data_IF_573125600328
#
_entry.id   IF_573125600328
#
_cell.length_a   1.000
_cell.length_b   1.000
_cell.length_c   1.000
_cell.angle_alpha   90.00
_cell.angle_beta   90.00
_cell.angle_gamma   90.00
#
_symmetry.space_group_name_H-M   'P 1'
#
loop_
_entity.id
_entity.type
_entity.pdbx_description
1 polymer ?
#
# COMPACT_ATOMS: atom_id res chain seq x y z
N UNK A 1 9.70 24.25 24.57
CA UNK A 1 8.15 23.64 25.21
C UNK A 1 7.11 24.19 24.39
N UNK A 2 6.10 23.84 23.22
CA UNK A 2 5.44 24.10 21.66
C UNK A 2 4.47 23.67 22.55
N UNK A 3 3.41 24.33 23.06
CA UNK A 3 1.50 23.86 23.01
C UNK A 3 1.44 23.24 21.96
N UNK A 4 1.42 22.14 21.78
CA UNK A 4 0.16 21.63 20.84
C UNK A 4 -1.42 22.12 20.96
N UNK A 5 -1.63 22.60 20.28
CA UNK A 5 -3.25 23.30 20.47
C UNK A 5 -4.13 22.00 19.41
N UNK A 6 -4.74 21.14 20.44
CA UNK A 6 -5.63 19.98 19.88
C UNK A 6 -6.50 20.68 19.14
N UNK A 7 -6.96 20.48 17.87
CA UNK A 7 -8.45 20.63 16.90
C UNK A 7 -9.72 19.58 17.37
N UNK A 8 -10.45 19.91 18.15
CA UNK A 8 -11.56 19.65 18.58
C UNK A 8 -12.28 18.46 17.48
N UNK A 9 -11.91 17.07 17.87
CA UNK A 9 -12.30 16.20 17.03
C UNK A 9 -14.08 16.06 16.98
N UNK A 10 -14.82 16.44 16.08
CA UNK A 10 -15.93 15.66 16.05
C UNK A 10 -15.82 14.53 15.93
N UNK A 11 -17.03 14.09 16.75
CA UNK A 11 -16.67 12.44 17.21
C UNK A 11 -17.48 11.70 16.19
N UNK A 12 -16.48 10.97 14.98
CA UNK A 12 -17.15 10.21 14.23
C UNK A 12 -17.03 8.75 14.57
N UNK A 13 -18.24 8.34 15.34
CA UNK A 13 -18.62 6.84 15.87
C UNK A 13 -18.25 5.79 14.75
N UNK A 14 -16.97 5.94 13.58
CA UNK A 14 -16.82 4.34 12.90
C UNK A 14 -17.33 3.06 13.80
N UNK A 15 -18.56 2.51 13.71
CA UNK A 15 -18.75 1.69 14.26
C UNK A 15 -17.60 0.24 13.56
N UNK A 16 -16.58 -0.21 13.70
CA UNK A 16 -15.36 -0.65 13.33
C UNK A 16 -15.40 -1.84 13.17
N UNK A 17 -16.41 -2.74 13.90
CA UNK A 17 -15.96 -4.54 14.00
C UNK A 17 -16.21 -5.17 12.94
N UNK A 18 -16.60 -4.95 11.87
CA UNK A 18 -16.34 -5.38 10.80
C UNK A 18 -15.14 -5.64 9.61
N UNK A 19 -14.83 -4.67 9.65
CA UNK A 19 -13.39 -4.37 8.83
C UNK A 19 -11.93 -4.98 9.10
N UNK A 20 -11.55 -5.45 10.20
CA UNK A 20 -10.64 -5.67 10.98
C UNK A 20 -9.00 -4.90 11.16
N UNK A 21 -9.57 -3.63 10.82
CA UNK A 21 -8.49 -2.75 10.94
C UNK A 21 -8.78 -1.46 11.99
N UNK A 22 -10.06 -1.67 12.99
CA UNK A 22 -10.39 -0.65 14.16
C UNK A 22 -9.08 -0.76 15.48
N UNK A 23 -8.77 -0.08 15.60
CA UNK A 23 -7.75 0.25 16.48
C UNK A 23 -5.91 -0.14 16.25
N UNK A 24 -6.45 0.43 14.45
CA UNK A 24 -4.24 -0.09 14.20
C UNK A 24 -3.87 1.20 14.03
N UNK A 25 -2.73 1.76 14.28
CA UNK A 25 -2.28 2.50 14.49
C UNK A 25 -0.45 2.53 14.16
N UNK A 26 0.23 3.42 13.81
CA UNK A 26 1.43 3.53 13.83
C UNK A 26 2.15 4.52 15.14
N UNK A 27 3.36 3.54 16.26
CA UNK A 27 3.68 4.11 17.16
C UNK A 27 4.94 4.98 16.35
N UNK A 28 5.83 4.07 15.56
CA UNK A 28 6.84 4.88 15.51
C UNK A 28 7.17 4.89 13.96
N UNK A 29 8.30 5.51 13.49
CA UNK A 29 8.59 5.46 12.64
C UNK A 29 10.49 5.34 12.78
N UNK A 30 11.17 5.01 11.80
CA UNK A 30 12.82 5.11 12.04
C UNK A 30 13.19 4.54 10.51
N UNK A 31 13.79 5.77 10.06
CA UNK A 31 14.19 5.86 8.85
C UNK A 31 15.75 5.39 8.72
N UNK A 32 16.77 4.90 7.55
CA UNK A 32 17.63 4.69 7.87
C UNK A 32 18.49 4.73 5.81
N UNK A 33 19.02 5.86 5.69
CA UNK A 33 19.29 6.40 4.46
C UNK A 33 18.24 6.00 3.49
N UNK A 34 17.18 6.83 3.69
CA UNK A 34 16.13 6.92 2.97
C UNK A 34 15.88 8.46 2.57
N UNK A 35 16.07 8.76 1.39
CA UNK A 35 15.58 9.95 0.61
C UNK A 35 16.48 11.27 0.93
N UNK A 36 16.14 12.03 1.85
CA UNK A 36 17.07 12.95 2.16
C UNK A 36 17.41 13.08 3.75
N UNK A 37 16.55 11.80 4.42
CA UNK A 37 17.31 11.29 6.31
C UNK A 37 18.39 10.43 5.89
N UNK A 38 19.33 10.51 6.18
CA UNK A 38 20.63 9.70 6.67
C UNK A 38 20.32 8.81 7.79
N UNK A 39 19.45 9.40 8.76
CA UNK A 39 18.86 8.38 9.77
C UNK A 39 17.56 9.85 10.46
N UNK A 40 16.51 9.17 10.93
CA UNK A 40 15.14 10.03 11.09
C UNK A 40 14.66 8.76 11.99
N UNK A 41 14.07 9.35 13.40
CA UNK A 41 13.31 8.57 14.40
C UNK A 41 11.93 9.69 14.48
N UNK A 42 10.27 8.94 14.82
CA UNK A 42 9.68 9.60 15.21
C UNK A 42 8.63 8.89 16.01
N UNK A 43 8.25 8.82 16.77
CA UNK A 43 7.50 8.80 17.82
C UNK A 43 5.83 9.17 17.36
N UNK A 44 4.59 8.37 17.48
CA UNK A 44 3.48 9.08 16.78
C UNK A 44 2.61 8.75 18.39
N UNK A 45 1.63 9.92 18.60
CA UNK A 45 0.23 9.58 19.19
C UNK A 45 -0.40 9.33 18.64
N UNK A 46 -1.62 8.46 19.49
CA UNK A 46 -2.87 8.21 19.07
C UNK A 46 -4.38 9.26 17.99
N UNK A 47 -3.51 10.01 17.47
CA UNK A 47 -4.61 11.23 17.07
C UNK A 47 -4.04 11.65 16.01
N UNK A 48 -5.11 12.59 15.15
CA UNK A 48 -4.17 12.58 13.69
C UNK A 48 -3.10 13.71 13.84
N UNK A 49 -2.36 13.72 12.83
CA UNK A 49 -0.67 14.51 12.90
C UNK A 49 -0.10 15.09 11.64
N UNK A 50 -0.03 16.69 12.23
CA UNK A 50 0.16 17.43 10.53
C UNK A 50 1.74 17.44 11.03
N UNK A 51 2.48 17.32 9.47
CA UNK A 51 3.81 17.91 9.84
C UNK A 51 3.75 18.88 8.73
N UNK A 52 4.80 20.21 9.45
CA UNK A 52 4.58 21.07 9.09
C UNK A 52 5.96 21.52 9.45
N UNK A 53 6.85 22.37 8.62
CA UNK A 53 7.85 23.17 8.00
C UNK A 53 8.09 23.67 6.83
N UNK A 54 9.30 24.32 6.33
CA UNK A 54 9.69 24.39 4.95
C UNK A 54 9.72 23.58 3.98
N UNK A 55 9.54 24.16 3.24
CA UNK A 55 9.93 23.05 1.36
C UNK A 55 11.33 22.48 1.99
N UNK A 56 11.12 21.25 1.63
CA UNK A 56 12.56 20.57 0.88
C UNK A 56 12.92 19.78 2.51
N UNK A 57 12.60 20.23 3.80
CA UNK A 57 12.71 19.35 4.27
C UNK A 57 12.45 18.05 4.92
N UNK A 58 11.57 17.72 4.15
CA UNK A 58 11.19 15.51 4.03
C UNK A 58 10.18 15.43 4.44
N UNK A 59 9.20 16.30 4.74
CA UNK A 59 7.72 16.22 5.17
C UNK A 59 7.33 15.10 4.49
N UNK A 60 7.08 15.27 3.06
CA UNK A 60 6.81 13.69 1.88
C UNK A 60 7.39 12.78 1.87
N UNK A 61 8.55 13.02 2.49
CA UNK A 61 9.33 11.54 2.33
C UNK A 61 9.07 10.78 3.54
N UNK A 62 8.85 11.28 4.50
CA UNK A 62 8.05 10.73 5.89
C UNK A 62 6.85 9.74 5.45
N UNK A 63 6.10 10.88 4.74
CA UNK A 63 4.39 10.16 4.45
C UNK A 63 5.05 8.97 3.11
N UNK A 64 5.28 9.39 2.24
CA UNK A 64 6.61 8.47 1.02
C UNK A 64 7.06 6.97 2.03
N UNK A 65 7.46 7.35 3.04
CA UNK A 65 8.06 5.78 4.10
C UNK A 65 7.44 4.83 4.91
N UNK A 66 5.82 5.84 5.06
CA UNK A 66 5.11 4.90 5.54
C UNK A 66 4.28 4.29 4.13
N UNK A 67 3.84 4.80 3.33
CA UNK A 67 3.28 4.65 2.11
C UNK A 67 3.80 3.12 1.45
N UNK A 68 5.22 3.15 1.67
CA UNK A 68 5.94 1.83 1.18
C UNK A 68 5.52 0.83 2.21
N UNK A 69 4.85 0.84 3.51
CA UNK A 69 4.22 -0.10 4.26
C UNK A 69 3.41 -1.26 3.87
N UNK A 70 3.08 -0.98 2.61
CA UNK A 70 2.15 -1.72 1.47
C UNK A 70 2.79 -2.34 0.21
N UNK A 71 2.26 -3.11 -0.25
CA UNK A 71 2.26 -3.56 -1.80
C UNK A 71 2.82 -2.30 -2.62
N UNK A 72 3.44 -2.35 -3.79
CA UNK A 72 3.69 -1.43 -4.38
C UNK A 72 4.89 -0.18 -3.78
N UNK A 73 4.82 0.81 -4.89
CA UNK A 73 6.01 1.41 -4.98
C UNK A 73 5.60 2.98 -4.18
N UNK A 74 4.87 3.08 -3.10
CA UNK A 74 4.63 4.24 -2.43
C UNK A 74 4.15 5.53 -3.24
N UNK A 75 3.78 6.32 -2.65
CA UNK A 75 2.91 7.49 -3.11
C UNK A 75 3.18 8.42 -4.40
N UNK A 76 4.88 8.16 -4.48
CA UNK A 76 5.32 8.82 -6.06
C UNK A 76 5.65 7.37 -6.75
N UNK A 77 5.49 6.27 -7.12
CA UNK A 77 5.75 5.47 -7.50
C UNK A 77 7.12 5.14 -8.39
N UNK A 78 7.84 5.96 -7.37
CA UNK A 78 9.67 6.03 -8.46
C UNK A 78 10.28 5.06 -8.57
N UNK A 79 11.49 4.65 -9.23
CA UNK A 79 12.20 3.34 -8.78
C UNK A 79 12.66 3.02 -6.94
N UNK A 80 12.42 1.96 -6.89
CA UNK A 80 13.22 1.97 -5.12
C UNK A 80 14.33 2.19 -5.22
N UNK A 81 15.72 2.54 -6.16
CA UNK A 81 16.89 2.73 -6.49
C UNK A 81 16.92 4.27 -6.00
N UNK A 82 15.98 5.09 -6.50
CA UNK A 82 16.23 6.54 -6.33
C UNK A 82 15.41 7.16 -4.54
N UNK A 83 14.68 5.95 -4.33
CA UNK A 83 14.47 5.93 -2.69
C UNK A 83 15.55 6.24 -1.64
N UNK A 84 16.77 5.76 -2.12
CA UNK A 84 18.18 5.39 -0.91
C UNK A 84 18.77 7.23 -1.04
N UNK A 85 19.12 7.22 0.30
CA UNK A 85 20.04 9.26 0.59
C UNK A 85 21.09 8.71 -0.51
N UNK A 86 21.64 9.31 -1.16
CA UNK A 86 22.63 10.17 -1.59
C UNK A 86 23.15 9.11 -2.56
N UNK A 87 23.32 8.24 -3.14
CA UNK A 87 23.48 6.97 -3.71
C UNK A 87 23.90 6.19 -2.83
N UNK A 88 23.29 5.95 -1.82
CA UNK A 88 24.35 5.16 -0.64
C UNK A 88 23.47 3.91 -1.24
N UNK A 89 23.03 3.41 -2.50
CA UNK A 89 22.54 2.11 -2.70
C UNK A 89 21.44 1.33 -1.94
N UNK A 90 21.72 1.58 -0.30
CA UNK A 90 20.25 0.89 0.51
C UNK A 90 19.76 2.11 1.15
N UNK A 91 18.52 1.49 1.52
CA UNK A 91 17.50 1.95 2.53
C UNK A 91 16.78 1.20 3.79
N UNK A 92 16.43 1.44 4.89
CA UNK A 92 15.54 0.89 5.76
C UNK A 92 14.48 1.31 6.21
N UNK A 93 13.37 1.23 6.52
CA UNK A 93 12.23 2.00 6.98
C UNK A 93 11.74 0.68 8.28
N UNK A 94 11.40 1.18 9.22
CA UNK A 94 10.97 0.32 10.17
C UNK A 94 9.66 1.15 11.05
N UNK A 95 8.69 0.08 10.98
CA UNK A 95 7.50 0.85 11.87
C UNK A 95 7.47 -0.02 12.80
N UNK A 96 6.84 0.48 13.97
CA UNK A 96 6.11 -0.11 15.27
C UNK A 96 4.29 0.55 15.04
N UNK A 97 4.27 -1.02 15.08
CA UNK A 97 2.39 -1.00 14.61
C UNK A 97 1.77 -1.55 15.94
N UNK A 98 0.74 -0.61 16.13
CA UNK A 98 -0.56 -1.51 17.37
C UNK A 98 -1.88 -1.71 16.48
N UNK A 99 -1.78 -2.83 16.88
CA UNK A 99 -3.26 -3.56 15.64
C UNK A 99 -4.16 -4.47 16.85
N UNK A 100 -4.95 -4.26 17.06
CA UNK A 100 -6.19 -4.98 18.08
C UNK A 100 -5.19 -5.41 19.13
N UNK A 101 -4.26 -4.37 20.03
CA UNK A 101 -4.04 -4.64 21.26
C UNK A 101 -2.51 -5.10 20.73
N UNK A 102 -1.88 -5.65 20.06
CA UNK A 102 -0.74 -6.27 19.55
C UNK A 102 -0.26 -5.85 18.81
N UNK A 103 1.17 -6.05 19.47
CA UNK A 103 2.65 -5.26 18.82
C UNK A 103 3.09 -5.74 17.51
N UNK A 104 3.67 -4.70 16.69
CA UNK A 104 4.15 -5.50 15.64
C UNK A 104 5.43 -4.42 15.25
N UNK A 105 6.14 -4.81 14.91
CA UNK A 105 7.56 -4.66 14.25
C UNK A 105 7.83 -4.98 12.45
N UNK A 106 7.15 -4.03 11.98
CA UNK A 106 7.66 -4.08 10.43
C UNK A 106 8.71 -3.42 9.96
N UNK A 107 9.52 -3.90 9.49
CA UNK A 107 10.83 -3.65 8.59
C UNK A 107 10.61 -3.76 7.13
N UNK A 108 11.03 -2.98 6.49
CA UNK A 108 11.19 -2.54 4.87
C UNK A 108 12.45 -2.11 4.35
N UNK A 109 13.23 -2.63 3.49
CA UNK A 109 14.65 -2.71 2.86
C UNK A 109 14.80 -2.86 1.77
N UNK A 110 15.75 -2.29 1.12
CA UNK A 110 16.64 -2.23 -0.06
C UNK A 110 17.96 -2.22 -0.01
N UNK A 111 18.91 -3.21 -0.51
CA UNK A 111 20.13 -3.08 -0.38
C UNK A 111 20.62 -3.90 -2.21
N UNK A 112 21.04 -2.75 -2.61
CA UNK A 112 21.31 -2.92 -4.09
C UNK A 112 22.34 -3.84 -4.05
N UNK A 113 23.55 -4.14 -3.59
CA UNK A 113 24.50 -4.96 -3.63
C UNK A 113 23.98 -6.47 -3.62
N UNK A 114 23.29 -6.89 -2.83
CA UNK A 114 22.41 -7.99 -2.77
C UNK A 114 21.26 -8.51 -3.26
N UNK A 115 20.40 -7.65 -4.02
CA UNK A 115 18.96 -7.36 -4.28
C UNK A 115 18.35 -6.14 -5.14
N UNK A 116 17.50 -6.44 -6.17
CA UNK A 116 17.00 -4.98 -6.74
C UNK A 116 15.44 -5.11 -6.52
N UNK A 117 15.19 -5.90 -5.23
CA UNK A 117 13.54 -6.25 -4.59
C UNK A 117 13.89 -5.98 -3.66
N UNK A 118 12.88 -5.32 -2.86
CA UNK A 118 12.48 -4.82 -1.30
C UNK A 118 12.20 -6.30 -0.51
N UNK A 119 12.95 -6.36 0.83
CA UNK A 119 12.91 -7.00 1.33
C UNK A 119 11.73 -6.62 2.71
N UNK A 120 10.61 -7.36 2.96
CA UNK A 120 9.93 -6.78 4.39
C UNK A 120 9.90 -7.84 5.26
N UNK A 121 10.61 -7.32 6.74
CA UNK A 121 10.49 -8.37 7.95
C UNK A 121 8.90 -8.21 8.48
N UNK A 122 8.29 -8.93 9.36
CA UNK A 122 7.45 -8.63 10.54
C UNK A 122 8.09 -9.45 11.91
N UNK A 123 8.38 -8.96 12.80
CA UNK A 123 9.04 -9.55 14.18
C UNK A 123 10.24 -9.98 13.35
N UNK A 124 11.23 -9.83 13.21
CA UNK A 124 12.33 -10.56 12.05
C UNK A 124 12.14 -11.40 11.19
N UNK A 125 10.85 -12.05 10.92
CA UNK A 125 10.45 -12.99 9.89
C UNK A 125 9.77 -12.49 8.59
N UNK A 126 10.63 -12.97 7.78
CA UNK A 126 10.69 -12.21 6.23
C UNK A 126 9.20 -13.31 5.98
N UNK A 127 8.09 -12.02 5.26
CA UNK A 127 7.43 -12.22 4.38
C UNK A 127 7.38 -11.84 2.96
N UNK A 128 6.09 -11.83 2.23
CA UNK A 128 6.30 -11.26 0.97
C UNK A 128 5.82 -9.84 1.23
N UNK A 129 6.14 -8.97 0.40
CA UNK A 129 5.63 -7.42 0.16
C UNK A 129 3.88 -7.44 0.09
N UNK A 130 3.35 -8.63 -0.21
CA UNK A 130 1.66 -8.60 0.03
C UNK A 130 1.27 -8.97 1.03
N UNK A 131 1.80 -9.64 2.37
CA UNK A 131 1.55 -10.17 3.20
C UNK A 131 1.33 -8.80 4.17
N UNK A 132 2.39 -7.96 4.10
CA UNK A 132 1.45 -6.40 4.63
C UNK A 132 0.14 -6.19 4.88
N UNK A 133 -0.53 -6.74 3.88
CA UNK A 133 -2.26 -6.37 3.56
C UNK A 133 -2.64 -6.69 5.08
N UNK A 134 -2.52 -7.79 5.67
CA UNK A 134 -3.10 -8.33 6.42
C UNK A 134 -3.11 -7.62 7.94
N UNK A 135 -1.32 -6.66 7.86
CA UNK A 135 -1.35 -5.87 9.01
C UNK A 135 -1.88 -4.44 9.31
N UNK A 136 -1.81 -3.58 8.20
CA UNK A 136 -1.77 -2.58 7.92
C UNK A 136 -2.68 -1.95 6.47
N UNK A 137 -3.37 -1.31 6.21
CA UNK A 137 -4.45 -0.82 4.66
C UNK A 137 -3.72 0.87 4.82
N UNK A 138 -3.26 1.48 3.88
CA UNK A 138 -3.00 2.61 3.70
C UNK A 138 -3.67 3.59 2.48
N UNK A 139 -4.44 4.55 3.03
CA UNK A 139 -5.24 5.02 1.80
C UNK A 139 -4.31 6.57 1.78
N UNK A 140 -3.67 6.89 0.63
CA UNK A 140 -2.97 8.20 0.41
C UNK A 140 -3.31 9.27 -0.71
N UNK A 141 -4.00 10.09 0.11
CA UNK A 141 -4.48 11.17 -1.07
C UNK A 141 -3.55 12.33 -1.85
N UNK A 142 -3.19 12.23 -2.78
CA UNK A 142 -2.03 13.34 -3.64
C UNK A 142 -3.05 14.50 -4.32
N UNK A 143 -2.11 15.61 -4.63
CA UNK A 143 -2.66 16.59 -5.60
C UNK A 143 -2.79 15.85 -6.52
N UNK A 144 -2.26 15.16 -7.20
CA UNK A 144 -2.42 14.51 -8.56
C UNK A 144 -3.26 13.81 -8.48
N UNK A 145 -3.97 13.35 -7.40
CA UNK A 145 -5.39 12.04 -7.76
C UNK A 145 -6.55 13.13 -8.05
N UNK A 146 -6.80 14.50 -8.45
CA UNK A 146 -7.68 15.36 -8.83
C UNK A 146 -7.77 15.09 -10.26
N UNK A 147 -7.16 14.80 -11.04
CA UNK A 147 -6.83 13.92 -12.25
C UNK A 147 -7.27 12.66 -12.55
N UNK A 148 -7.39 11.52 -11.24
CA UNK A 148 -8.26 10.36 -11.49
C UNK A 148 -9.23 10.54 -12.38
N UNK A 149 -9.88 10.65 -12.45
CA UNK A 149 -11.48 11.02 -13.35
C UNK A 149 -10.88 11.72 -14.37
N UNK A 150 -10.00 12.01 -15.15
CA UNK A 150 -9.77 13.34 -16.01
C UNK A 150 -9.22 11.74 -17.01
N UNK A 151 -8.01 11.34 -15.80
CA UNK A 151 -7.33 10.02 -16.61
C UNK A 151 -7.83 8.91 -16.74
N UNK A 152 -7.58 7.83 -17.94
CA UNK A 152 -8.02 6.48 -18.20
C UNK A 152 -8.60 5.74 -17.29
N UNK A 153 -9.48 4.78 -17.41
CA UNK A 153 -9.89 3.48 -16.82
C UNK A 153 -9.05 2.96 -15.61
N UNK A 154 -7.92 2.88 -16.04
CA UNK A 154 -6.71 2.10 -15.77
C UNK A 154 -6.44 2.68 -14.35
N UNK A 155 -6.26 4.06 -14.43
CA UNK A 155 -6.05 4.82 -12.69
C UNK A 155 -6.91 4.80 -11.68
N UNK A 156 -8.18 4.65 -12.31
CA UNK A 156 -9.44 4.83 -11.74
C UNK A 156 -9.67 3.48 -10.78
N UNK A 157 -9.49 2.13 -11.96
CA UNK A 157 -9.22 0.82 -11.12
C UNK A 157 -8.12 0.91 -10.55
N UNK A 158 -6.90 1.09 -10.23
CA UNK A 158 -6.06 0.53 -9.51
C UNK A 158 -6.25 1.79 -8.00
N UNK A 159 -7.04 3.12 -8.15
CA UNK A 159 -7.55 3.15 -6.92
C UNK A 159 -8.19 2.75 -6.36
N UNK A 160 -9.20 2.39 -6.94
CA UNK A 160 -10.51 1.23 -6.00
C UNK A 160 -9.60 -0.61 -5.61
N UNK A 161 -8.85 -1.06 -6.47
CA UNK A 161 -7.95 -1.54 -5.96
C UNK A 161 -7.02 -1.69 -4.45
N UNK A 162 -6.50 -0.11 -4.28
CA UNK A 162 -5.83 -0.45 -3.17
C UNK A 162 -7.26 0.24 -2.02
N UNK A 163 -8.21 0.87 -2.62
CA UNK A 163 -9.14 0.68 -1.38
C UNK A 163 -9.79 -0.77 -1.28
N UNK A 164 -9.61 -1.83 -1.98
CA UNK A 164 -10.19 -2.71 -2.23
C UNK A 164 -9.30 -3.87 -1.31
N UNK A 165 -7.92 -3.82 -1.63
CA UNK A 165 -7.18 -5.01 -0.40
C UNK A 165 -7.07 -4.51 0.50
N UNK A 166 -7.65 -3.14 1.40
CA UNK A 166 -7.92 -3.09 2.47
C UNK A 166 -8.97 -3.70 3.53
N UNK A 167 -10.28 -4.02 2.47
CA UNK A 167 -11.27 -4.33 2.93
C UNK A 167 -11.05 -6.07 2.92
N UNK A 168 -10.49 -6.64 2.00
CA UNK A 168 -9.88 -8.13 1.11
C UNK A 168 -8.49 -8.54 1.35
N UNK A 169 -7.94 -8.92 2.09
CA UNK A 169 -6.78 -9.15 1.68
C UNK A 169 -6.25 -10.08 0.61
N UNK A 170 -7.09 -10.51 0.45
CA UNK A 170 -6.61 -11.45 -0.68
C UNK A 170 -7.14 -11.18 -2.24
N UNK A 171 -7.52 -9.94 -2.17
CA UNK A 171 -7.53 -9.24 -3.38
C UNK A 171 -6.18 -8.42 -3.89
N UNK A 172 -5.11 -8.17 -3.32
CA UNK A 172 -3.94 -7.76 -4.00
C UNK A 172 -3.16 -8.83 -4.43
N UNK A 173 -3.59 -10.64 -4.25
CA UNK A 173 -3.26 -11.59 -4.57
C UNK A 173 -3.68 -11.81 -5.97
N UNK A 174 -5.19 -11.60 -5.77
CA UNK A 174 -5.62 -12.21 -7.15
C UNK A 174 -5.51 -11.23 -8.56
N UNK A 175 -5.64 -9.64 -7.89
CA UNK A 175 -4.99 -8.44 -9.36
C UNK A 175 -3.96 -9.86 -9.87
N UNK A 176 -2.59 -9.67 -9.07
CA UNK A 176 -1.40 -10.36 -9.41
C UNK A 176 -1.46 -11.80 -10.15
N UNK A 177 -2.23 -12.57 -9.52
CA UNK A 177 -2.63 -13.85 -10.60
C UNK A 177 -3.10 -13.36 -11.79
N UNK A 178 -4.28 -12.86 -11.31
CA UNK A 178 -4.98 -11.80 -12.61
C UNK A 178 -3.63 -11.67 -13.92
N UNK A 179 -2.82 -10.54 -13.34
CA UNK A 179 -1.74 -9.58 -14.69
C UNK A 179 -0.72 -10.42 -14.83
N UNK A 180 -0.81 -12.04 -13.89
CA UNK A 180 0.83 -12.26 -14.65
C UNK A 180 -0.17 -13.76 -15.50
N UNK A 181 -1.33 -14.01 -15.35
CA UNK A 181 -2.21 -14.91 -16.38
C UNK A 181 -2.36 -14.25 -18.06
N UNK A 182 -2.75 -13.11 -17.55
CA UNK A 182 -2.76 -12.23 -18.64
C UNK A 182 -1.82 -12.31 -19.83
N UNK A 183 -0.29 -11.67 -19.43
CA UNK A 183 0.56 -12.02 -19.60
C UNK A 183 0.86 -12.77 -20.18
N UNK A 184 0.67 -14.16 -19.45
CA UNK A 184 1.46 -15.40 -20.09
C UNK A 184 0.41 -15.71 -21.36
N UNK A 185 -0.67 -15.61 -21.41
CA UNK A 185 -1.72 -15.57 -22.54
C UNK A 185 -1.36 -14.30 -23.32
N UNK A 186 -0.86 -13.34 -23.19
CA UNK A 186 -0.10 -12.63 -24.35
C UNK A 186 0.92 -13.20 -24.90
N UNK A 187 1.89 -13.79 -24.29
CA UNK A 187 3.41 -14.43 -24.66
C UNK A 187 3.01 -15.88 -25.33
N UNK A 188 1.70 -16.49 -25.23
CA UNK A 188 1.33 -17.23 -26.19
C UNK A 188 0.91 -17.06 -27.31
N UNK A 189 0.55 -16.02 -27.88
CA UNK A 189 0.29 -15.42 -29.11
C UNK A 189 1.11 -15.13 -29.51
N UNK A 190 2.23 -14.50 -29.19
CA UNK A 190 3.84 -13.71 -29.65
C UNK A 190 4.60 -15.30 -30.02
N UNK A 191 4.57 -16.20 -29.22
CA UNK A 191 4.83 -17.06 -29.57
C UNK A 191 4.57 -18.23 -30.59
N UNK A 192 3.29 -17.61 -30.96
CA UNK A 192 2.76 -18.28 -32.41
C UNK A 192 2.05 -19.75 -31.68
N UNK A 193 1.80 -20.04 -30.46
CA UNK A 193 1.29 -21.48 -29.75
C UNK A 193 -0.08 -21.65 -30.01
N UNK A 194 -0.15 -23.06 -30.60
CA UNK A 194 -1.48 -22.86 -31.58
C UNK A 194 -2.39 -24.02 -30.21
N UNK A 195 -1.46 -25.12 -29.65
CA UNK A 195 -2.33 -25.64 -27.95
C UNK A 195 -3.89 -25.09 -27.30
N UNK A 196 -4.59 -25.56 -28.37
CA UNK A 196 -5.75 -24.99 -27.54
C UNK A 196 -6.13 -25.44 -25.87
N UNK A 197 -5.54 -26.47 -25.93
CA UNK A 197 -5.95 -26.95 -24.46
C UNK A 197 -5.16 -26.03 -23.18
N UNK A 198 -3.86 -25.47 -23.38
CA UNK A 198 -3.18 -24.67 -22.80
C UNK A 198 -4.01 -23.45 -22.86
N UNK A 199 -4.62 -22.69 -24.27
CA UNK A 199 -5.25 -21.40 -23.91
C UNK A 199 -6.41 -21.79 -22.86
N UNK A 200 -7.50 -22.78 -23.22
CA UNK A 200 -8.62 -23.13 -22.14
C UNK A 200 -8.22 -22.74 -20.97
N UNK A 201 -7.19 -23.39 -20.53
CA UNK A 201 -6.95 -23.96 -19.29
C UNK A 201 -6.01 -22.27 -18.76
N UNK A 202 -5.42 -21.69 -18.99
CA UNK A 202 -5.14 -19.99 -18.75
C UNK A 202 -6.22 -19.30 -18.83
N UNK A 203 -6.99 -19.43 -19.46
CA UNK A 203 -8.62 -18.84 -19.77
C UNK A 203 -9.80 -18.95 -18.80
N UNK A 204 -9.44 -20.06 -18.46
CA UNK A 204 -10.82 -20.36 -16.89
C UNK A 204 -10.10 -20.02 -15.66
N UNK A 205 -8.85 -19.90 -15.52
CA UNK A 205 -7.96 -19.26 -14.67
C UNK A 205 -8.14 -18.03 -14.45
N UNK A 206 -8.19 -17.13 -15.98
CA UNK A 206 -8.41 -16.10 -15.66
C UNK A 206 -9.97 -14.87 -15.49
N UNK A 207 -10.53 -16.03 -15.91
CA UNK A 207 -11.55 -15.80 -15.73
C UNK A 207 -12.55 -16.03 -14.05
N UNK A 208 -11.62 -17.17 -13.26
CA UNK A 208 -11.48 -17.26 -11.91
C UNK A 208 -11.40 -16.33 -10.89
N UNK A 209 -10.10 -15.45 -11.65
CA UNK A 209 -9.09 -14.92 -10.34
C UNK A 209 -10.68 -12.91 -11.20
N UNK A 210 -10.32 -13.33 -12.32
CA UNK A 210 -11.60 -12.01 -12.83
C UNK A 210 -12.58 -11.66 -12.25
N UNK A 211 -13.20 -12.66 -11.83
CA UNK A 211 -14.26 -12.80 -11.02
C UNK A 211 -14.51 -12.59 -9.56
N UNK A 212 -13.66 -12.76 -9.09
CA UNK A 212 -13.33 -12.70 -7.57
C UNK A 212 -12.91 -11.23 -7.28
N UNK A 213 -12.02 -10.32 -8.04
CA UNK A 213 -11.47 -9.65 -8.14
C UNK A 213 -12.90 -8.26 -8.61
N UNK A 214 -13.90 -8.70 -9.95
CA UNK A 214 -15.23 -7.85 -9.85
C UNK A 214 -16.07 -7.88 -8.55
N UNK A 215 -16.49 -8.90 -7.88
CA UNK A 215 -16.85 -9.10 -6.66
C UNK A 215 -16.16 -8.51 -5.42
N UNK A 216 -15.17 -7.98 -5.30
CA UNK A 216 -14.32 -7.66 -4.09
C UNK A 216 -14.92 -6.25 -4.28
N UNK A 217 -14.65 -5.59 -5.82
CA UNK A 217 -15.02 -4.16 -6.07
C UNK A 217 -16.23 -3.79 -5.94
N UNK A 218 -17.37 -4.95 -6.30
CA UNK A 218 -18.42 -4.71 -6.06
C UNK A 218 -19.09 -4.51 -4.59
N UNK A 219 -18.34 -4.95 -3.90
CA UNK A 219 -18.75 -4.91 -2.25
C UNK A 219 -18.21 -4.22 -1.88
N UNK A 220 -17.09 -3.39 -1.89
CA UNK A 220 -16.43 -2.16 -1.85
C UNK A 220 -17.06 -0.98 -1.80
N UNK A 221 -17.23 -0.53 -3.35
CA UNK A 221 -18.46 -0.02 -4.47
C UNK A 221 -19.87 0.34 -3.70
N UNK A 222 -20.74 -0.50 -3.21
CA UNK A 222 -21.21 -0.53 -2.52
C UNK A 222 -21.30 -0.03 -0.85
N UNK A 223 -20.02 -0.80 -0.22
CA UNK A 223 -20.00 -0.07 1.18
C UNK A 223 -19.89 1.76 0.96
N UNK A 224 -18.66 2.25 -0.16
CA UNK A 224 -18.77 3.41 -0.14
C UNK A 224 -19.94 4.29 -0.48
N UNK A 225 -20.68 3.61 -1.15
CA UNK A 225 -22.16 4.42 -1.73
C UNK A 225 -22.46 4.68 -0.47
N UNK A 226 -22.87 3.47 0.56
CA UNK A 226 -23.79 3.68 1.31
C UNK A 226 -23.25 4.84 2.77
N UNK A 227 -22.04 5.01 2.74
CA UNK A 227 -21.25 5.53 3.55
C UNK A 227 -21.40 7.20 3.54
N UNK A 228 -21.54 7.33 1.56
CA UNK A 228 -21.65 8.73 1.62
C UNK A 228 -23.09 8.90 1.43
N UNK A 229 -23.88 8.43 0.96
CA UNK A 229 -25.63 8.26 1.17
C UNK A 229 -26.14 8.39 2.55
N UNK A 230 -25.35 8.60 3.41
CA UNK A 230 -25.64 8.53 4.92
C UNK A 230 -24.63 9.38 5.89
N UNK A 231 -24.38 10.08 4.78
CA UNK A 231 -23.58 11.94 5.37
C UNK A 231 -23.85 13.07 4.58
#
# INVERSE_FOLDING_TARGET
MSEFQGINSTNIEIKNDQYGFANTHIVSLKLSNFRNHKSYKVDFPNCPIAFIGKNGVGKTNILEAISLMQPGRGIRSVSLEDMAYKNCGNFAIHINLIKEMEKYGIGSSLDLNYSKSRKVKIDGKFISPLGLTKYLGIISITPLMDKIFIEGSSNRRKFIDKITWIFFSSHAKNIRSYEKLIRERNGLFKDNVTDRNWFETIEKQIVEYGSKIIVDRSKVIKLLNNEIDNN
#
